data_IF_449412258442
#
_entry.id   IF_449412258442
#
_cell.length_a   1.000
_cell.length_b   1.000
_cell.length_c   1.000
_cell.angle_alpha   90.00
_cell.angle_beta   90.00
_cell.angle_gamma   90.00
#
_symmetry.space_group_name_H-M   'P 1'
#
loop_
_entity.id
_entity.type
_entity.pdbx_description
1 polymer ?
#
# COMPACT_ATOMS: atom_id res chain seq x y z
N UNK A 1 -16.88 6.34 34.38
CA UNK A 1 -16.01 6.52 33.04
C UNK A 1 -15.06 7.50 32.90
N UNK A 2 -14.01 6.76 32.51
CA UNK A 2 -12.69 6.97 32.67
C UNK A 2 -12.17 8.16 32.05
N UNK A 3 -12.26 9.04 32.43
CA UNK A 3 -11.69 10.66 32.21
C UNK A 3 -10.72 10.33 31.18
N UNK A 4 -10.96 10.25 29.45
CA UNK A 4 -9.21 10.49 28.85
C UNK A 4 -8.60 11.62 29.20
N UNK A 5 -7.70 11.32 30.05
CA UNK A 5 -6.97 12.48 30.06
C UNK A 5 -6.21 13.06 28.99
N UNK A 6 -6.22 14.77 28.27
CA UNK A 6 -5.72 15.07 27.19
C UNK A 6 -4.58 14.92 27.54
N UNK A 7 -3.91 14.71 28.25
CA UNK A 7 -2.50 14.97 28.82
C UNK A 7 -1.53 13.63 27.82
N UNK A 8 -2.41 12.62 28.25
CA UNK A 8 -2.11 10.94 27.29
C UNK A 8 -2.17 10.88 26.28
N UNK A 9 -3.27 11.64 25.58
CA UNK A 9 -3.04 11.81 24.17
C UNK A 9 -2.40 12.84 23.45
N UNK A 10 -1.66 13.63 24.51
CA UNK A 10 -1.17 14.46 23.70
C UNK A 10 0.60 13.52 23.89
N UNK A 11 0.68 12.91 25.12
CA UNK A 11 2.12 12.51 25.06
C UNK A 11 2.42 11.54 24.07
N UNK A 12 1.29 10.84 23.90
CA UNK A 12 1.13 9.67 22.69
C UNK A 12 1.15 10.16 21.31
N UNK A 13 0.79 11.16 21.02
CA UNK A 13 1.09 11.72 19.48
C UNK A 13 2.51 12.16 19.73
N UNK A 14 3.23 13.19 20.66
CA UNK A 14 4.70 13.71 20.51
C UNK A 14 5.85 12.15 20.64
N UNK A 15 5.28 11.37 21.25
CA UNK A 15 6.27 9.82 21.00
C UNK A 15 5.95 9.32 19.59
N UNK A 16 5.05 9.25 18.89
CA UNK A 16 5.03 9.05 17.44
C UNK A 16 5.42 9.97 16.46
N UNK A 17 5.59 10.90 17.31
CA UNK A 17 6.28 12.29 15.92
C UNK A 17 7.64 12.14 16.36
N UNK A 18 8.24 11.60 17.60
CA UNK A 18 9.55 11.55 17.75
C UNK A 18 10.45 10.39 17.63
N UNK A 19 9.27 9.11 16.98
CA UNK A 19 9.57 8.02 16.57
C UNK A 19 9.67 7.86 15.29
N UNK A 20 8.79 8.80 14.29
CA UNK A 20 8.88 9.14 13.05
C UNK A 20 10.55 9.02 12.07
N UNK A 21 10.85 7.92 11.60
CA UNK A 21 11.95 8.00 10.45
C UNK A 21 11.42 8.52 9.55
N UNK A 22 12.62 9.61 9.49
CA UNK A 22 12.47 10.52 7.96
C UNK A 22 13.61 9.87 7.16
N UNK A 23 13.81 8.98 7.01
CA UNK A 23 15.33 8.30 6.09
C UNK A 23 14.23 7.79 4.61
N UNK A 24 15.09 8.21 3.65
CA UNK A 24 14.21 7.94 2.60
C UNK A 24 15.08 6.66 2.59
N UNK A 25 13.84 5.42 2.13
CA UNK A 25 13.53 4.08 2.07
C UNK A 25 13.56 3.68 0.49
N UNK A 26 14.44 3.32 -0.44
CA UNK A 26 13.74 2.75 -1.24
C UNK A 26 12.87 1.93 -1.88
N UNK A 27 11.80 2.13 -2.26
CA UNK A 27 10.64 1.12 -3.00
C UNK A 27 10.44 1.05 -4.22
N UNK A 28 9.99 0.01 -4.12
CA UNK A 28 9.70 -0.84 -5.47
C UNK A 28 8.49 -0.02 -5.64
N UNK A 29 8.47 0.43 -7.02
CA UNK A 29 6.82 1.29 -7.48
C UNK A 29 6.54 1.08 -9.22
N UNK A 30 5.34 0.85 -9.05
CA UNK A 30 5.03 0.41 -10.74
C UNK A 30 3.83 1.36 -11.03
N UNK A 31 3.27 1.55 -11.82
CA UNK A 31 2.05 2.21 -12.69
C UNK A 31 1.07 1.22 -13.30
N UNK A 32 -0.36 2.15 -12.68
CA UNK A 32 -1.31 0.93 -13.15
C UNK A 32 -1.56 1.05 -14.78
N UNK A 33 -1.63 0.18 -15.30
CA UNK A 33 -2.15 0.29 -16.80
C UNK A 33 -3.60 -0.29 -16.94
N UNK A 34 -4.20 -1.10 -16.22
CA UNK A 34 -5.44 -1.83 -16.89
C UNK A 34 -6.06 -1.94 -15.15
N UNK A 35 -7.30 -1.37 -14.81
CA UNK A 35 -8.20 -2.14 -14.18
C UNK A 35 -9.09 -3.20 -14.47
N UNK A 36 -9.22 -4.07 -14.17
CA UNK A 36 -10.75 -5.13 -14.75
C UNK A 36 -11.36 -6.05 -13.60
N UNK A 37 -12.41 -5.84 -13.50
CA UNK A 37 -13.36 -6.94 -12.32
C UNK A 37 -12.16 -7.17 -11.00
N UNK A 38 -11.47 -6.29 -10.93
CA UNK A 38 -10.88 -6.65 -9.69
C UNK A 38 -9.38 -7.13 -9.84
N UNK A 39 -9.00 -7.01 -11.24
CA UNK A 39 -7.82 -7.63 -11.27
C UNK A 39 -6.70 -6.47 -11.53
N UNK A 40 -5.90 -5.95 -11.61
CA UNK A 40 -5.05 -5.07 -11.90
C UNK A 40 -3.71 -4.96 -12.80
N UNK A 41 -3.33 -4.90 -13.55
CA UNK A 41 -2.11 -4.75 -14.43
C UNK A 41 -1.39 -3.74 -14.31
N UNK A 42 0.11 -3.42 -13.30
CA UNK A 42 0.68 -2.94 -12.94
C UNK A 42 2.43 -3.11 -13.95
N UNK A 43 2.77 -1.67 -14.69
CA UNK A 43 3.91 -1.80 -15.45
C UNK A 43 4.99 -1.64 -14.13
N UNK A 44 6.24 -1.93 -14.34
CA UNK A 44 7.30 -1.74 -12.75
C UNK A 44 7.14 -3.06 -12.08
N UNK A 45 7.36 -2.70 -10.68
CA UNK A 45 7.57 -3.52 -9.73
C UNK A 45 8.86 -4.94 -10.22
N UNK A 46 9.81 -4.40 -10.63
CA UNK A 46 10.71 -5.61 -11.10
C UNK A 46 11.14 -6.79 -10.27
N UNK A 47 10.84 -5.81 -8.75
CA UNK A 47 11.28 -7.20 -7.36
C UNK A 47 10.40 -8.00 -7.04
N UNK A 48 8.98 -7.91 -7.57
CA UNK A 48 8.05 -8.25 -6.91
C UNK A 48 7.92 -9.63 -6.93
N UNK A 49 7.42 -10.42 -5.86
CA UNK A 49 7.26 -12.16 -5.72
C UNK A 49 6.06 -12.62 -5.92
N UNK A 50 6.19 -13.36 -6.47
CA UNK A 50 4.66 -14.06 -6.36
C UNK A 50 4.21 -14.24 -4.96
N UNK A 51 2.52 -14.15 -5.17
CA UNK A 51 1.83 -14.04 -3.54
C UNK A 51 2.61 -12.95 -2.67
N UNK A 52 3.18 -11.89 -2.96
CA UNK A 52 3.50 -10.97 -2.39
C UNK A 52 2.27 -9.82 -2.46
N UNK A 53 2.02 -9.02 -0.98
CA UNK A 53 1.04 -8.22 -0.90
C UNK A 53 1.17 -6.53 -1.91
N UNK A 54 0.72 -5.69 -2.34
CA UNK A 54 0.79 -4.86 -2.94
C UNK A 54 0.05 -3.97 -2.19
N UNK A 55 0.89 -2.56 -1.49
CA UNK A 55 0.26 -1.47 -1.60
C UNK A 55 -0.21 -0.72 -2.33
N UNK A 56 -1.90 -0.01 -2.43
CA UNK A 56 -1.99 0.64 -3.37
C UNK A 56 -2.42 1.99 -2.44
N UNK A 57 -2.77 3.05 -3.70
CA UNK A 57 -3.11 4.61 -2.94
C UNK A 57 -4.37 3.91 -2.40
N UNK A 58 -4.61 4.91 -1.10
CA UNK A 58 -6.11 5.02 0.00
C UNK A 58 -5.29 3.78 0.75
N UNK A 59 -4.54 2.81 0.34
CA UNK A 59 -4.39 2.16 1.73
C UNK A 59 -5.06 0.37 1.68
N UNK A 60 -5.19 0.77 0.57
CA UNK A 60 -5.84 -0.55 -0.56
C UNK A 60 -4.68 -1.77 -0.58
N UNK A 61 -5.11 -2.98 -0.39
CA UNK A 61 -4.16 -4.05 -0.68
C UNK A 61 -4.43 -4.87 -1.77
N UNK A 62 -3.03 -5.81 -2.52
CA UNK A 62 -3.50 -6.74 -3.90
C UNK A 62 -3.11 -8.27 -3.77
N UNK A 63 -3.01 -9.09 -4.39
CA UNK A 63 -1.48 -10.09 -4.39
C UNK A 63 -1.23 -10.01 -5.46
N UNK A 64 -0.57 -10.32 -5.85
CA UNK A 64 0.82 -10.71 -7.19
C UNK A 64 0.48 -11.79 -7.33
N UNK A 65 0.05 -12.24 -8.54
CA UNK A 65 -0.56 -13.49 -8.75
C UNK A 65 -0.01 -13.73 -9.88
N UNK A 66 0.32 -12.95 -11.04
CA UNK A 66 0.83 -12.83 -12.10
C UNK A 66 2.14 -12.19 -12.33
N UNK A 67 3.13 -12.94 -12.83
CA UNK A 67 4.60 -11.73 -12.75
C UNK A 67 4.85 -12.17 -14.68
N UNK A 68 5.26 -11.17 -15.14
CA UNK A 68 5.18 -11.45 -16.73
C UNK A 68 6.52 -10.16 -16.63
N UNK A 69 7.06 -10.31 -18.05
CA UNK A 69 8.61 -9.53 -17.98
C UNK A 69 8.47 -8.09 -17.90
N UNK A 70 6.91 -7.52 -18.07
CA UNK A 70 7.14 -6.00 -17.92
C UNK A 70 5.71 -6.09 -17.71
N UNK A 71 4.93 -6.69 -16.54
CA UNK A 71 3.62 -6.38 -15.65
C UNK A 71 3.63 -7.31 -14.52
N UNK A 72 2.72 -7.00 -13.65
CA UNK A 72 2.54 -8.17 -12.65
C UNK A 72 0.66 -7.96 -13.09
N UNK A 73 0.22 -8.89 -12.87
CA UNK A 73 -0.75 -8.86 -12.36
C UNK A 73 -1.17 -9.46 -10.87
N UNK A 74 -2.11 -7.96 -10.30
CA UNK A 74 -2.19 -8.27 -8.62
C UNK A 74 -4.10 -8.06 -8.88
N UNK A 75 -3.96 -9.42 -7.83
CA UNK A 75 -5.43 -9.14 -7.20
C UNK A 75 -5.84 -8.45 -6.07
N UNK A 76 -7.03 -7.80 -6.61
CA UNK A 76 -7.44 -6.05 -5.49
C UNK A 76 -8.06 -6.99 -4.64
N UNK A 77 -7.58 -6.82 -2.87
CA UNK A 77 -8.37 -7.18 -1.45
C UNK A 77 -9.13 -6.20 -1.19
N UNK A 78 -10.49 -5.90 -2.17
CA UNK A 78 -11.01 -4.78 -1.71
C UNK A 78 -12.20 -4.36 -2.66
N UNK A 79 -12.20 -3.07 -2.42
CA UNK A 79 -13.13 -2.27 -3.16
C UNK A 79 -12.30 -1.71 -4.60
N UNK A 80 -11.92 -2.24 -5.65
CA UNK A 80 -11.00 -1.92 -6.84
C UNK A 80 -11.99 -0.42 -7.21
N UNK A 81 -13.47 -0.02 -7.34
CA UNK A 81 -13.49 0.66 -8.12
C UNK A 81 -12.65 2.30 -7.80
N UNK A 82 -11.92 2.35 -6.88
CA UNK A 82 -10.99 3.37 -6.28
C UNK A 82 -10.05 3.74 -7.16
N UNK A 83 -9.43 2.61 -7.89
CA UNK A 83 -8.16 2.49 -8.41
C UNK A 83 -8.88 3.23 -9.87
N UNK A 84 -7.40 4.13 -10.44
CA UNK A 84 -7.52 4.10 -11.64
C UNK A 84 -6.27 3.99 -12.16
N UNK A 85 -6.13 4.78 -13.35
CA UNK A 85 -5.05 4.47 -14.26
C UNK A 85 -3.81 5.76 -14.12
#
# INVERSE_FOLDING_TARGET
MQQLNPSEISALIKQRIGDLDTSATAKNEGTIVMVSDGIVRIHGLADAMYGEMIEFDGGLFGMALNLEQDSVGVVVLGNYLSLQE
#
